data_IF_265469741370
#
_entry.id   IF_265469741370
#
_cell.length_a   1.000
_cell.length_b   1.000
_cell.length_c   1.000
_cell.angle_alpha   90.00
_cell.angle_beta   90.00
_cell.angle_gamma   90.00
#
_symmetry.space_group_name_H-M   'P 1'
#
loop_
_entity.id
_entity.type
_entity.pdbx_description
1 polymer ?
#
# COMPACT_ATOMS: atom_id res chain seq x y z
N UNK A 1 187.40 4.77 -148.39
CA UNK A 1 188.10 4.39 -148.17
C UNK A 1 187.98 2.90 -148.54
N UNK A 2 188.43 2.19 -149.60
CA UNK A 2 190.19 2.54 -150.69
C UNK A 2 189.41 1.48 -151.51
N UNK A 3 189.80 2.08 -153.15
CA UNK A 3 191.39 1.18 -154.04
C UNK A 3 191.44 -0.24 -154.22
N UNK A 4 191.90 -0.64 -154.85
CA UNK A 4 192.72 -0.44 -156.22
C UNK A 4 193.09 -0.90 -157.45
N UNK A 5 194.28 -0.63 -158.15
CA UNK A 5 194.37 -1.27 -159.21
C UNK A 5 195.10 -2.67 -160.01
N UNK A 6 194.94 -3.15 -160.89
CA UNK A 6 196.08 -3.01 -161.54
C UNK A 6 195.93 -4.83 -162.56
N UNK A 7 196.75 -4.93 -164.11
CA UNK A 7 197.58 -6.13 -164.71
C UNK A 7 196.76 -7.07 -165.54
N UNK A 8 197.83 -6.86 -166.60
CA UNK A 8 198.23 -8.45 -167.45
C UNK A 8 197.13 -9.02 -168.53
N UNK A 9 197.90 -9.77 -169.25
CA UNK A 9 197.51 -9.92 -170.83
C UNK A 9 196.80 -12.03 -170.77
N UNK A 10 196.26 -12.17 -172.27
CA UNK A 10 196.30 -13.10 -173.15
C UNK A 10 195.00 -13.60 -174.00
N UNK A 11 195.44 -14.72 -174.71
CA UNK A 11 194.72 -14.87 -176.34
C UNK A 11 193.01 -15.12 -175.69
N UNK A 12 191.96 -15.80 -176.80
CA UNK A 12 191.99 -15.44 -178.20
C UNK A 12 190.89 -16.18 -179.04
N UNK A 13 189.88 -15.92 -179.95
CA UNK A 13 189.63 -16.67 -181.37
C UNK A 13 188.05 -16.72 -181.30
N UNK A 14 186.80 -16.65 -181.87
CA UNK A 14 186.05 -17.42 -182.82
C UNK A 14 184.42 -17.38 -182.46
N UNK A 15 183.45 -17.00 -183.52
CA UNK A 15 182.20 -17.07 -183.24
C UNK A 15 181.51 -18.48 -183.98
N UNK A 16 179.79 -18.95 -183.52
CA UNK A 16 179.18 -18.11 -184.00
C UNK A 16 177.41 -17.99 -183.24
N UNK A 17 176.27 -17.81 -183.67
CA UNK A 17 174.65 -18.15 -183.45
C UNK A 17 173.51 -18.02 -184.34
N UNK A 18 172.54 -18.75 -183.69
CA UNK A 18 170.80 -17.99 -184.14
C UNK A 18 169.94 -18.53 -183.40
N UNK A 19 170.08 -20.11 -182.76
CA UNK A 19 169.16 -20.53 -182.00
C UNK A 19 168.38 -19.81 -180.95
N UNK A 20 168.59 -19.03 -180.26
CA UNK A 20 168.12 -18.58 -178.54
C UNK A 20 166.82 -17.46 -179.25
N UNK A 21 166.32 -17.58 -180.35
CA UNK A 21 164.92 -16.52 -180.61
C UNK A 21 163.16 -17.07 -180.33
N UNK A 22 163.44 -19.05 -180.16
CA UNK A 22 162.35 -19.44 -180.14
C UNK A 22 161.66 -20.00 -178.98
N UNK A 23 162.99 -20.49 -178.00
CA UNK A 23 162.91 -20.92 -176.78
C UNK A 23 162.47 -19.84 -175.96
N UNK A 24 162.80 -18.52 -175.85
CA UNK A 24 162.02 -17.15 -175.63
C UNK A 24 160.41 -17.21 -175.43
N UNK A 25 159.88 -17.45 -176.55
CA UNK A 25 158.87 -17.11 -176.66
C UNK A 25 157.35 -18.46 -176.28
N UNK A 26 158.44 -19.46 -176.02
CA UNK A 26 157.19 -20.80 -175.35
C UNK A 26 157.14 -20.37 -174.09
N UNK A 27 158.78 -20.01 -173.06
CA UNK A 27 158.52 -19.53 -172.25
C UNK A 27 157.84 -18.51 -171.51
N UNK A 28 157.29 -17.33 -172.50
CA UNK A 28 156.41 -16.04 -172.64
C UNK A 28 155.13 -16.63 -171.90
N UNK A 29 154.94 -17.70 -173.33
CA UNK A 29 153.68 -18.22 -173.08
C UNK A 29 153.40 -18.98 -172.05
N UNK A 30 153.91 -19.79 -171.45
CA UNK A 30 153.97 -20.79 -170.06
C UNK A 30 153.72 -19.97 -168.50
N UNK A 31 154.79 -18.93 -169.01
CA UNK A 31 154.56 -17.84 -167.60
C UNK A 31 153.64 -16.89 -168.06
N UNK A 32 152.80 -16.42 -168.99
CA UNK A 32 151.38 -15.53 -168.86
C UNK A 32 150.29 -16.46 -168.40
N UNK A 33 150.06 -17.92 -168.86
CA UNK A 33 149.05 -18.52 -168.29
C UNK A 33 150.04 -18.96 -166.88
N UNK A 34 150.45 -19.18 -166.23
CA UNK A 34 150.74 -19.28 -165.30
C UNK A 34 150.78 -18.03 -164.01
N UNK A 35 150.79 -17.23 -164.36
CA UNK A 35 150.16 -15.80 -164.30
C UNK A 35 148.59 -16.21 -164.01
N UNK A 36 147.90 -16.25 -165.01
CA UNK A 36 146.50 -16.20 -165.11
C UNK A 36 146.21 -16.96 -164.35
N UNK A 37 146.82 -18.53 -164.43
CA UNK A 37 146.01 -19.86 -163.44
C UNK A 37 146.15 -19.37 -162.00
N UNK A 38 147.30 -18.36 -161.51
CA UNK A 38 147.72 -17.95 -160.61
C UNK A 38 146.63 -16.21 -160.04
N UNK A 39 146.29 -15.95 -160.80
CA UNK A 39 145.31 -14.60 -160.91
C UNK A 39 144.10 -15.26 -160.38
N UNK A 40 144.29 -16.64 -161.46
CA UNK A 40 142.63 -17.03 -161.68
C UNK A 40 142.17 -18.19 -159.82
N UNK A 41 143.40 -18.50 -159.59
CA UNK A 41 143.23 -18.94 -158.09
C UNK A 41 143.31 -18.03 -157.06
N UNK A 42 143.48 -17.31 -156.97
CA UNK A 42 143.99 -15.63 -155.86
C UNK A 42 142.48 -15.60 -156.11
N UNK A 43 141.71 -14.82 -157.30
CA UNK A 43 140.23 -14.46 -157.44
C UNK A 43 139.41 -15.84 -157.26
N UNK A 44 139.44 -17.26 -157.11
CA UNK A 44 138.22 -17.72 -156.91
C UNK A 44 138.35 -18.18 -155.29
N UNK A 45 139.24 -18.14 -155.00
CA UNK A 45 139.66 -18.33 -153.62
C UNK A 45 139.28 -17.06 -152.97
N UNK A 46 139.79 -15.81 -153.06
CA UNK A 46 139.27 -14.53 -152.59
C UNK A 46 137.53 -14.47 -152.64
N UNK A 47 137.28 -14.98 -153.93
CA UNK A 47 135.47 -15.11 -154.46
C UNK A 47 134.84 -15.98 -153.36
N UNK A 48 135.56 -17.25 -153.05
CA UNK A 48 135.18 -18.57 -152.24
C UNK A 48 135.05 -18.01 -150.90
N UNK A 49 136.45 -17.26 -150.37
CA UNK A 49 136.21 -16.53 -149.03
C UNK A 49 135.18 -15.74 -148.99
N UNK A 50 135.61 -14.80 -149.65
CA UNK A 50 134.13 -13.50 -148.99
C UNK A 50 133.04 -14.38 -149.50
N UNK A 51 132.92 -15.14 -150.06
CA UNK A 51 131.27 -15.98 -149.95
C UNK A 51 131.07 -16.48 -148.67
N UNK A 52 131.97 -18.06 -148.53
CA UNK A 52 131.49 -17.96 -147.04
C UNK A 52 131.83 -16.96 -145.69
N UNK A 53 132.24 -15.75 -146.04
CA UNK A 53 132.31 -15.18 -145.26
C UNK A 53 130.93 -14.06 -144.86
N UNK A 54 130.50 -13.94 -146.03
CA UNK A 54 129.04 -13.40 -146.45
C UNK A 54 127.83 -14.74 -145.39
N UNK A 55 128.12 -15.80 -145.89
CA UNK A 55 127.21 -16.99 -145.33
C UNK A 55 127.48 -17.18 -143.86
N UNK A 56 128.14 -16.84 -143.35
CA UNK A 56 128.75 -16.25 -142.21
C UNK A 56 128.44 -15.43 -141.51
N UNK A 57 127.78 -14.41 -142.02
CA UNK A 57 127.68 -13.05 -141.86
C UNK A 57 125.86 -13.35 -141.64
N UNK A 58 125.21 -13.71 -142.86
CA UNK A 58 123.95 -14.48 -143.04
C UNK A 58 123.32 -14.84 -141.54
N UNK A 59 124.16 -16.06 -141.45
CA UNK A 59 124.11 -16.34 -139.64
C UNK A 59 124.00 -15.82 -138.44
N UNK A 60 125.41 -15.04 -138.41
CA UNK A 60 125.23 -14.14 -137.63
C UNK A 60 124.02 -13.27 -137.19
N UNK A 61 123.53 -12.90 -138.60
CA UNK A 61 122.39 -11.54 -138.61
C UNK A 61 121.14 -12.50 -138.43
N UNK A 62 121.01 -13.96 -138.96
CA UNK A 62 120.08 -14.27 -138.58
C UNK A 62 119.99 -15.02 -137.07
N UNK A 63 120.59 -14.92 -136.18
CA UNK A 63 121.17 -15.76 -135.01
C UNK A 63 120.69 -14.39 -133.82
N UNK A 64 121.50 -13.46 -134.31
CA UNK A 64 121.49 -12.06 -133.66
C UNK A 64 119.51 -11.46 -133.99
N UNK A 65 118.97 -11.61 -135.09
CA UNK A 65 117.36 -11.45 -135.12
C UNK A 65 116.84 -11.96 -134.37
N UNK A 66 116.80 -13.57 -134.45
CA UNK A 66 115.95 -15.00 -133.72
C UNK A 66 116.10 -14.31 -131.90
N UNK A 67 117.48 -14.36 -131.75
CA UNK A 67 117.88 -13.38 -129.91
C UNK A 67 117.22 -11.88 -129.92
N UNK A 68 117.14 -11.18 -130.70
CA UNK A 68 116.36 -10.10 -130.39
C UNK A 68 114.49 -10.20 -130.52
N UNK A 69 114.17 -11.07 -131.10
CA UNK A 69 113.16 -11.54 -131.19
C UNK A 69 112.34 -12.23 -129.97
N UNK A 70 113.40 -13.27 -129.64
CA UNK A 70 113.40 -13.71 -128.25
C UNK A 70 112.99 -12.60 -127.35
N UNK A 71 114.38 -12.03 -127.26
CA UNK A 71 114.50 -10.76 -126.21
C UNK A 71 113.23 -9.67 -126.02
N UNK A 72 112.35 -8.93 -127.33
CA UNK A 72 111.79 -9.04 -127.26
C UNK A 72 110.17 -9.27 -127.00
N UNK A 73 110.05 -10.61 -126.94
CA UNK A 73 109.02 -11.35 -126.54
C UNK A 73 108.73 -11.92 -125.19
N UNK A 74 110.40 -11.52 -124.18
CA UNK A 74 110.62 -11.03 -123.21
C UNK A 74 109.97 -9.95 -122.54
N UNK A 75 110.53 -8.94 -123.02
CA UNK A 75 110.05 -7.36 -123.00
C UNK A 75 108.37 -7.31 -122.42
N UNK A 76 108.01 -7.82 -124.16
CA UNK A 76 106.64 -7.60 -124.15
C UNK A 76 105.78 -8.79 -122.75
N UNK A 77 106.10 -10.09 -122.53
CA UNK A 77 105.35 -10.70 -121.80
C UNK A 77 105.89 -10.38 -120.41
N UNK A 78 107.02 -9.53 -120.01
CA UNK A 78 107.22 -8.36 -118.71
C UNK A 78 106.34 -7.96 -118.70
N UNK A 79 106.16 -6.57 -119.73
CA UNK A 79 105.61 -5.35 -119.89
C UNK A 79 103.76 -6.07 -119.38
N UNK A 80 103.28 -7.14 -119.97
CA UNK A 80 102.03 -7.68 -119.60
C UNK A 80 102.12 -8.05 -118.28
N UNK A 81 102.81 -8.68 -117.41
CA UNK A 81 102.95 -9.08 -116.12
C UNK A 81 103.04 -7.85 -115.10
N UNK A 82 103.72 -7.10 -115.41
CA UNK A 82 103.55 -5.70 -114.43
C UNK A 82 102.45 -4.82 -114.86
N UNK A 83 101.68 -5.21 -115.88
CA UNK A 83 100.57 -4.02 -116.31
C UNK A 83 99.31 -5.29 -115.22
N UNK A 84 99.51 -6.16 -115.15
CA UNK A 84 98.42 -7.49 -114.28
C UNK A 84 98.78 -6.81 -113.35
N UNK A 85 99.87 -6.86 -112.38
CA UNK A 85 100.62 -7.28 -111.37
C UNK A 85 100.34 -5.79 -110.73
N UNK A 86 100.31 -4.15 -111.45
CA UNK A 86 99.45 -2.91 -111.30
C UNK A 86 97.80 -3.04 -110.98
N UNK A 87 97.34 -3.43 -111.75
CA UNK A 87 95.78 -3.76 -111.83
C UNK A 87 95.19 -4.15 -110.56
N UNK A 88 95.95 -5.35 -109.89
CA UNK A 88 95.89 -6.27 -108.93
C UNK A 88 96.00 -5.38 -107.63
N UNK A 89 96.96 -4.81 -107.55
CA UNK A 89 97.85 -4.03 -106.92
C UNK A 89 96.85 -3.09 -106.75
N UNK A 90 95.76 -2.14 -107.69
CA UNK A 90 94.99 -1.03 -107.61
C UNK A 90 93.53 -1.29 -106.88
N UNK A 91 93.71 -2.95 -106.92
CA UNK A 91 92.03 -3.13 -106.52
C UNK A 91 91.98 -3.69 -105.40
N UNK A 92 93.01 -4.37 -105.04
CA UNK A 92 93.97 -4.60 -103.29
C UNK A 92 93.79 -3.15 -102.91
N UNK A 93 93.98 -2.13 -102.96
CA UNK A 93 94.44 -0.91 -102.58
C UNK A 93 93.03 -0.33 -102.06
N UNK A 94 92.23 -0.38 -103.00
CA UNK A 94 91.05 -0.07 -103.24
C UNK A 94 90.08 -1.18 -102.11
N UNK A 95 90.27 -2.14 -102.08
CA UNK A 95 89.49 -2.95 -101.06
C UNK A 95 90.33 -2.85 -99.93
N UNK A 96 91.55 -2.76 -99.52
CA UNK A 96 92.20 -2.17 -98.46
C UNK A 96 90.85 -0.71 -97.38
N UNK A 97 91.22 -0.12 -98.74
CA UNK A 97 89.91 1.43 -98.31
C UNK A 97 88.55 0.61 -98.22
N UNK A 98 88.36 0.64 -98.80
CA UNK A 98 87.01 -0.10 -98.49
C UNK A 98 86.69 -0.92 -97.03
N UNK A 99 87.20 -1.76 -96.74
CA UNK A 99 87.48 -2.71 -95.67
C UNK A 99 88.08 -1.56 -94.32
N UNK A 100 88.94 -0.54 -94.71
CA UNK A 100 89.07 0.86 -93.89
C UNK A 100 88.02 1.66 -93.18
N UNK A 101 87.36 1.28 -94.06
CA UNK A 101 85.92 2.32 -94.03
C UNK A 101 84.45 1.38 -93.31
N UNK A 102 84.62 0.47 -93.88
CA UNK A 102 83.69 -0.60 -92.90
C UNK A 102 84.12 -0.55 -91.59
N UNK A 103 85.39 -0.67 -91.35
CA UNK A 103 85.85 -0.78 -89.77
C UNK A 103 85.91 0.30 -89.15
N UNK A 104 85.51 1.01 -89.64
CA UNK A 104 85.66 2.76 -89.30
C UNK A 104 83.84 2.59 -88.53
N UNK A 105 83.01 2.30 -89.45
CA UNK A 105 81.84 2.25 -89.69
C UNK A 105 81.40 1.36 -88.30
N UNK A 106 81.89 -0.14 -88.13
CA UNK A 106 81.83 -1.06 -87.07
C UNK A 106 82.07 -0.64 -85.86
N UNK A 107 82.82 0.18 -85.62
CA UNK A 107 83.84 0.78 -84.58
C UNK A 107 83.17 2.06 -83.83
N UNK A 108 82.33 3.15 -84.73
CA UNK A 108 81.76 3.70 -84.34
C UNK A 108 80.20 3.27 -84.11
N UNK A 109 79.59 2.44 -84.67
CA UNK A 109 78.02 1.45 -84.69
C UNK A 109 78.68 0.93 -82.83
N UNK A 110 79.11 0.07 -83.14
CA UNK A 110 79.56 -0.51 -82.04
C UNK A 110 79.97 0.85 -80.54
N UNK A 111 80.38 1.27 -80.46
CA UNK A 111 80.96 2.61 -79.22
C UNK A 111 78.97 3.19 -79.01
N UNK A 112 78.63 3.62 -80.43
CA UNK A 112 76.95 3.74 -79.99
C UNK A 112 76.03 2.88 -79.30
N UNK A 113 76.34 1.44 -79.80
CA UNK A 113 75.77 0.62 -79.16
C UNK A 113 75.75 0.13 -77.71
N UNK A 114 77.35 0.43 -77.31
CA UNK A 114 77.48 0.22 -76.01
C UNK A 114 77.16 1.36 -75.11
N UNK A 115 77.22 2.94 -75.49
CA UNK A 115 76.46 4.19 -74.86
C UNK A 115 74.85 3.64 -74.78
N UNK A 116 74.38 3.38 -75.23
CA UNK A 116 72.72 3.28 -75.71
C UNK A 116 72.78 1.91 -74.67
N UNK A 117 73.07 0.55 -74.19
CA UNK A 117 73.34 -0.16 -73.28
C UNK A 117 73.45 0.45 -71.82
N UNK A 118 74.54 1.02 -72.20
CA UNK A 118 74.93 1.54 -70.51
C UNK A 118 73.78 2.70 -70.16
N UNK A 119 73.38 3.60 -71.08
CA UNK A 119 72.53 4.43 -70.52
C UNK A 119 70.74 3.70 -70.47
N UNK A 120 70.41 2.99 -71.26
CA UNK A 120 69.74 1.69 -70.67
C UNK A 120 70.31 0.99 -69.33
N UNK A 121 70.84 0.31 -68.82
CA UNK A 121 71.36 -0.02 -67.54
C UNK A 121 70.97 1.17 -66.64
N UNK A 122 71.88 2.31 -66.54
CA UNK A 122 71.30 3.29 -66.03
C UNK A 122 70.08 3.41 -65.53
N UNK A 123 69.05 3.76 -66.59
CA UNK A 123 67.58 3.80 -66.39
C UNK A 123 67.17 2.13 -65.93
N UNK A 124 67.16 1.40 -66.04
CA UNK A 124 66.91 0.22 -65.46
C UNK A 124 67.44 0.33 -64.22
N UNK A 125 68.96 0.70 -63.40
CA UNK A 125 68.79 1.20 -62.43
C UNK A 125 68.44 1.97 -61.62
N UNK A 126 68.00 3.17 -61.97
CA UNK A 126 66.71 4.12 -61.49
C UNK A 126 65.43 3.27 -61.32
N UNK A 127 65.45 2.97 -62.17
CA UNK A 127 64.06 2.44 -61.93
C UNK A 127 63.68 1.25 -60.98
N UNK A 128 64.47 0.57 -60.77
CA UNK A 128 65.05 -0.14 -60.06
C UNK A 128 64.36 0.19 -58.52
N UNK A 129 65.71 1.16 -58.41
CA UNK A 129 65.71 2.21 -57.10
C UNK A 129 64.50 3.16 -56.88
N UNK A 130 63.30 3.07 -57.54
CA UNK A 130 62.21 3.88 -57.70
C UNK A 130 61.02 2.96 -56.54
N UNK A 131 61.18 1.69 -57.49
CA UNK A 131 60.42 0.68 -57.49
C UNK A 131 60.80 0.42 -55.80
N UNK A 132 62.17 -0.26 -55.45
CA UNK A 132 62.55 -0.22 -54.06
C UNK A 132 61.74 0.40 -53.02
N UNK A 133 62.12 2.01 -53.54
CA UNK A 133 61.66 3.11 -52.81
C UNK A 133 59.87 3.20 -52.48
N UNK A 134 59.15 2.66 -53.49
CA UNK A 134 57.34 2.05 -53.86
C UNK A 134 56.99 1.51 -52.69
N UNK A 135 58.17 0.32 -52.59
CA UNK A 135 57.67 -1.22 -51.82
C UNK A 135 58.20 -0.85 -50.66
N UNK A 136 58.67 0.28 -49.87
CA UNK A 136 59.56 0.58 -48.64
C UNK A 136 58.58 1.56 -48.31
N UNK A 137 57.56 2.61 -48.96
CA UNK A 137 56.47 2.92 -48.98
C UNK A 137 55.38 2.60 -48.46
N UNK A 138 55.07 1.48 -49.35
CA UNK A 138 54.01 0.45 -48.97
C UNK A 138 54.32 -0.01 -48.06
N UNK A 139 55.10 -0.42 -47.50
CA UNK A 139 55.05 -1.28 -46.32
C UNK A 139 55.24 -0.43 -45.57
N UNK A 140 55.85 0.91 -44.94
CA UNK A 140 55.43 1.91 -44.53
C UNK A 140 53.86 1.74 -44.22
N UNK A 141 53.05 2.26 -45.13
CA UNK A 141 51.80 2.68 -44.89
C UNK A 141 50.92 0.66 -44.64
N UNK A 142 51.41 -0.03 -44.40
CA UNK A 142 50.40 -1.02 -44.35
C UNK A 142 51.01 -0.73 -43.04
N UNK A 143 52.29 -0.79 -42.38
CA UNK A 143 52.49 -0.89 -40.97
C UNK A 143 51.55 0.54 -39.66
N UNK A 144 51.43 1.34 -40.74
CA UNK A 144 50.80 2.76 -40.14
C UNK A 144 49.45 1.81 -40.02
N UNK A 145 48.50 1.44 -41.52
CA UNK A 145 47.25 1.27 -41.07
C UNK A 145 47.30 -0.02 -40.60
N UNK A 146 48.20 -0.91 -40.02
CA UNK A 146 47.58 -1.42 -38.96
C UNK A 146 47.77 -0.81 -37.38
N UNK A 147 48.91 -0.30 -37.09
CA UNK A 147 48.79 0.30 -36.26
C UNK A 147 47.21 1.63 -35.95
N UNK A 148 47.12 1.92 -36.77
CA UNK A 148 45.47 2.32 -36.46
C UNK A 148 44.12 2.08 -36.34
N UNK A 149 44.54 0.66 -37.00
CA UNK A 149 43.48 -0.28 -36.58
C UNK A 149 43.56 -0.96 -35.63
N UNK A 150 44.88 -1.06 -34.77
CA UNK A 150 45.10 -1.87 -33.60
C UNK A 150 44.43 -0.55 -32.57
N UNK A 151 44.36 0.78 -32.54
CA UNK A 151 43.92 1.94 -31.90
C UNK A 151 42.59 1.77 -32.33
N UNK A 152 42.21 1.74 -33.50
CA UNK A 152 40.43 1.64 -33.53
C UNK A 152 39.98 0.36 -32.69
N UNK A 153 40.36 -0.64 -32.73
CA UNK A 153 40.00 -1.99 -32.06
C UNK A 153 39.93 -1.62 -30.44
N UNK A 154 40.88 -1.05 -30.08
CA UNK A 154 41.20 -0.65 -28.58
C UNK A 154 40.33 0.29 -28.29
N UNK A 155 40.12 1.49 -28.74
CA UNK A 155 38.70 2.56 -29.18
C UNK A 155 37.53 1.51 -28.82
N UNK A 156 37.40 0.70 -30.00
CA UNK A 156 35.56 0.36 -29.86
C UNK A 156 35.61 -0.34 -28.56
N UNK A 157 36.61 -1.43 -28.05
CA UNK A 157 37.08 -1.92 -27.02
C UNK A 157 36.73 -1.52 -25.53
N UNK A 158 36.93 -0.11 -25.50
CA UNK A 158 36.61 0.75 -24.45
C UNK A 158 35.36 1.47 -24.27
N UNK A 159 35.18 1.97 -25.54
CA UNK A 159 33.63 1.98 -25.62
C UNK A 159 32.43 1.04 -25.40
N UNK A 160 32.87 -0.20 -26.11
CA UNK A 160 32.11 -1.12 -25.72
C UNK A 160 31.79 -1.49 -23.62
N UNK A 161 32.75 -1.52 -23.12
CA UNK A 161 33.06 -1.05 -21.87
C UNK A 161 32.09 0.08 -21.19
N UNK A 162 32.86 1.34 -21.55
CA UNK A 162 31.79 2.64 -21.56
C UNK A 162 30.50 1.97 -21.70
N UNK A 163 29.94 1.84 -22.22
CA UNK A 163 28.75 1.49 -22.65
C UNK A 163 28.05 0.15 -21.46
N UNK A 164 28.51 -0.81 -21.57
CA UNK A 164 28.43 -1.83 -20.08
C UNK A 164 28.20 -1.24 -19.09
N UNK A 165 28.92 -0.44 -18.57
CA UNK A 165 29.13 0.70 -17.53
C UNK A 165 28.39 1.43 -17.33
N UNK A 166 27.43 2.47 -18.08
CA UNK A 166 26.83 3.01 -18.27
C UNK A 166 25.39 2.34 -17.92
N UNK A 167 25.07 1.37 -18.62
CA UNK A 167 23.52 0.19 -18.37
C UNK A 167 23.50 -0.21 -16.76
N UNK A 168 24.70 -0.61 -16.83
CA UNK A 168 25.24 -1.17 -15.23
C UNK A 168 24.69 -0.05 -14.04
N UNK A 169 25.33 1.07 -14.40
CA UNK A 169 24.52 2.31 -13.79
C UNK A 169 23.30 2.88 -14.06
N UNK A 170 23.00 2.63 -15.30
CA UNK A 170 21.45 2.42 -15.23
C UNK A 170 20.53 1.83 -14.77
N UNK A 171 20.92 0.40 -14.06
CA UNK A 171 19.82 -0.67 -13.65
C UNK A 171 20.20 -0.43 -11.84
N UNK A 172 21.81 0.04 -11.69
CA UNK A 172 21.64 0.40 -10.18
C UNK A 172 20.58 1.31 -9.59
N UNK A 173 20.35 2.67 -10.70
CA UNK A 173 19.67 4.00 -10.43
C UNK A 173 18.43 3.40 -10.08
N UNK A 174 18.33 2.51 -10.89
CA UNK A 174 16.42 2.00 -11.28
C UNK A 174 16.04 1.44 -9.81
N UNK A 175 17.09 0.51 -9.36
CA UNK A 175 16.81 -0.22 -8.11
C UNK A 175 16.99 1.09 -7.25
N UNK A 176 17.94 1.62 -6.81
CA UNK A 176 17.94 2.84 -6.05
C UNK A 176 16.76 3.51 -6.05
N UNK A 177 15.94 3.91 -7.20
CA UNK A 177 14.96 4.87 -6.98
C UNK A 177 13.96 3.82 -6.82
N UNK A 178 13.53 2.65 -6.76
CA UNK A 178 12.31 2.13 -6.77
C UNK A 178 12.74 0.89 -5.10
N UNK A 179 13.96 1.86 -4.56
CA UNK A 179 13.99 1.59 -3.03
C UNK A 179 13.42 2.97 -2.38
N UNK A 180 13.66 3.79 -3.23
CA UNK A 180 13.79 4.91 -2.48
C UNK A 180 12.12 5.35 -2.44
N UNK A 181 11.23 4.68 -3.35
CA UNK A 181 9.73 5.00 -3.70
C UNK A 181 9.00 3.70 -2.57
N UNK A 182 10.11 2.96 -2.51
CA UNK A 182 9.72 2.12 -1.11
C UNK A 182 9.60 2.57 0.43
N UNK A 183 10.84 2.76 0.42
CA UNK A 183 11.00 4.27 1.78
C UNK A 183 10.09 5.02 1.74
N UNK A 184 9.49 5.50 0.78
CA UNK A 184 8.60 6.76 1.03
C UNK A 184 7.44 6.48 1.46
N UNK A 185 6.91 4.97 0.98
CA UNK A 185 5.46 4.59 1.13
C UNK A 185 5.68 4.01 2.66
N UNK A 186 6.85 3.39 2.62
CA UNK A 186 7.05 3.30 4.50
C UNK A 186 6.72 4.24 5.50
N UNK A 187 7.58 5.00 5.13
CA UNK A 187 7.46 6.50 5.87
C UNK A 187 6.12 7.53 5.83
N UNK A 188 5.23 7.26 4.58
CA UNK A 188 3.92 7.68 4.94
C UNK A 188 3.17 6.83 5.56
N UNK A 189 3.16 5.43 5.32
CA UNK A 189 2.47 4.41 6.47
C UNK A 189 2.16 5.01 8.04
N UNK A 190 4.04 4.96 8.45
CA UNK A 190 4.52 5.49 9.28
C UNK A 190 3.51 6.89 10.44
N UNK A 191 3.84 7.58 9.30
CA UNK A 191 2.97 9.18 9.73
C UNK A 191 1.51 8.93 9.63
N UNK A 192 0.91 7.95 8.89
CA UNK A 192 -0.68 7.85 8.99
C UNK A 192 -0.93 7.45 10.25
N UNK A 193 0.20 6.11 10.63
CA UNK A 193 -0.49 5.38 12.17
C UNK A 193 0.13 6.08 13.28
N UNK A 194 0.91 6.74 13.49
CA UNK A 194 1.17 8.16 14.30
C UNK A 194 0.47 9.01 14.07
N UNK A 195 -0.45 9.49 12.82
CA UNK A 195 -1.69 10.43 12.79
C UNK A 195 -2.85 9.88 13.88
N UNK A 196 -3.23 8.66 13.42
CA UNK A 196 -4.27 7.59 14.07
C UNK A 196 -3.90 7.84 15.75
N UNK A 197 -2.74 7.28 15.93
CA UNK A 197 -2.62 7.17 17.15
C UNK A 197 -2.73 8.51 18.49
N UNK A 198 -1.73 9.65 17.63
CA UNK A 198 -2.51 10.89 17.98
C UNK A 198 -3.89 11.26 18.24
N UNK A 199 -4.78 11.04 17.03
CA UNK A 199 -5.91 11.07 16.96
C UNK A 199 -6.40 10.18 18.49
N UNK A 200 -6.16 8.88 18.89
CA UNK A 200 -6.79 8.22 19.54
C UNK A 200 -6.79 8.39 21.08
N UNK A 201 -5.37 8.93 21.30
CA UNK A 201 -5.05 9.68 22.55
C UNK A 201 -5.65 11.04 22.79
N UNK A 202 -5.37 11.87 21.99
CA UNK A 202 -6.45 13.08 22.46
C UNK A 202 -8.23 12.61 22.52
N UNK A 203 -8.50 11.68 21.94
CA UNK A 203 -9.78 11.44 21.97
C UNK A 203 -9.89 10.52 23.51
N UNK A 204 -8.61 9.87 23.74
CA UNK A 204 -8.91 9.44 25.51
C UNK A 204 -8.57 10.84 26.37
N UNK A 205 -7.62 11.76 25.96
CA UNK A 205 -7.63 12.62 26.90
C UNK A 205 -9.44 13.42 27.03
N UNK A 206 -9.60 13.27 26.17
CA UNK A 206 -10.97 14.22 26.19
C UNK A 206 -12.19 13.45 27.40
N UNK A 207 -12.36 12.12 26.51
CA UNK A 207 -12.90 11.29 27.49
C UNK A 207 -12.50 11.11 29.02
N UNK A 208 -11.29 11.27 29.29
CA UNK A 208 -10.60 11.48 30.70
C UNK A 208 -11.06 12.72 31.28
N UNK A 209 -11.29 13.79 30.53
CA UNK A 209 -11.36 15.34 30.87
C UNK A 209 -13.08 14.99 31.19
N UNK A 210 -13.80 14.14 30.67
CA UNK A 210 -15.47 14.42 30.83
C UNK A 210 -15.77 13.69 31.95
N UNK A 211 -14.78 12.63 32.17
CA UNK A 211 -14.82 11.78 32.96
C UNK A 211 -14.88 12.31 34.29
N UNK A 212 -13.57 13.33 34.59
CA UNK A 212 -13.15 13.76 35.46
C UNK A 212 -14.03 15.16 35.91
N UNK A 213 -15.09 15.53 34.86
CA UNK A 213 -16.24 16.83 34.99
C UNK A 213 -16.95 15.73 35.88
N UNK A 214 -17.67 14.33 35.07
CA UNK A 214 -18.63 13.87 35.60
C UNK A 214 -18.62 13.50 37.28
N UNK A 215 -16.79 12.77 37.64
CA UNK A 215 -16.96 12.46 38.82
C UNK A 215 -16.92 13.82 39.69
N UNK A 216 -16.25 14.71 39.32
CA UNK A 216 -16.81 16.39 40.19
C UNK A 216 -18.47 16.43 40.60
N UNK A 217 -18.86 16.46 39.82
CA UNK A 217 -20.81 16.67 39.70
C UNK A 217 -20.87 15.48 40.90
N UNK A 218 -20.43 14.29 40.51
CA UNK A 218 -20.91 13.16 41.24
C UNK A 218 -20.50 13.74 43.00
N UNK A 219 -19.64 14.05 42.94
CA UNK A 219 -18.99 14.39 44.31
C UNK A 219 -19.27 15.88 44.97
N UNK A 220 -20.26 16.83 44.14
CA UNK A 220 -20.90 17.79 44.68
C UNK A 220 -22.18 17.52 44.82
N UNK A 221 -22.64 16.45 44.31
CA UNK A 221 -23.98 15.65 44.55
C UNK A 221 -24.05 15.29 45.98
N UNK A 222 -22.73 14.40 46.45
CA UNK A 222 -23.10 13.56 47.47
C UNK A 222 -22.71 14.56 48.68
N UNK A 223 -21.99 15.65 48.47
CA UNK A 223 -21.85 17.18 48.96
C UNK A 223 -23.19 17.25 49.51
N UNK A 224 -24.27 17.56 48.26
CA UNK A 224 -25.36 18.27 48.89
C UNK A 224 -26.51 17.08 49.21
N UNK A 225 -26.14 15.80 48.86
CA UNK A 225 -26.98 14.85 49.48
C UNK A 225 -26.74 14.79 51.04
N UNK A 226 -24.95 15.02 51.64
CA UNK A 226 -24.52 14.56 52.97
C UNK A 226 -25.50 16.35 53.73
N UNK A 227 -25.07 17.14 53.14
CA UNK A 227 -25.84 18.16 53.91
C UNK A 227 -27.52 18.49 54.09
N UNK A 228 -27.88 17.90 52.75
CA UNK A 228 -29.65 17.35 53.69
C UNK A 228 -29.88 16.33 54.31
N UNK A 229 -28.85 15.29 54.64
CA UNK A 229 -28.49 13.99 55.74
C UNK A 229 -28.04 14.45 57.06
N UNK A 230 -27.34 15.50 56.92
CA UNK A 230 -26.74 16.33 58.35
C UNK A 230 -28.02 17.25 58.87
N UNK A 231 -28.56 18.03 57.58
CA UNK A 231 -29.69 18.75 58.20
C UNK A 231 -31.01 18.02 59.06
N UNK A 232 -30.94 17.15 58.40
CA UNK A 232 -32.42 16.33 58.66
C UNK A 232 -31.83 15.37 60.13
N UNK A 233 -30.81 14.84 60.34
CA UNK A 233 -30.16 14.62 61.77
C UNK A 233 -29.82 15.86 62.65
N UNK A 234 -29.83 17.23 62.19
CA UNK A 234 -30.00 18.24 63.49
C UNK A 234 -31.25 18.41 63.30
N UNK A 235 -31.98 18.47 62.34
CA UNK A 235 -34.09 18.49 63.01
C UNK A 235 -34.14 17.08 63.95
N UNK A 236 -33.73 16.17 63.68
CA UNK A 236 -34.17 15.36 64.46
C UNK A 236 -33.92 15.09 65.73
N UNK A 237 -32.41 15.76 66.12
CA UNK A 237 -32.30 16.24 67.15
C UNK A 237 -32.44 17.44 67.83
N UNK A 238 -32.95 18.38 67.49
CA UNK A 238 -33.85 19.45 67.48
C UNK A 238 -35.83 18.92 67.87
N UNK A 239 -36.06 17.73 67.25
CA UNK A 239 -37.25 17.80 67.45
C UNK A 239 -37.31 16.63 69.20
N UNK A 240 -36.20 15.84 68.88
CA UNK A 240 -36.18 15.11 70.04
C UNK A 240 -35.77 16.13 71.48
N UNK A 241 -35.01 17.31 71.33
CA UNK A 241 -35.08 18.12 72.39
C UNK A 241 -36.28 19.17 72.87
N UNK A 242 -36.86 18.79 72.17
CA UNK A 242 -38.64 19.22 72.58
C UNK A 242 -39.03 18.46 72.56
N UNK A 243 -39.60 17.04 72.75
CA UNK A 243 -39.96 16.36 73.50
C UNK A 243 -39.28 16.04 74.63
N UNK A 244 -38.33 15.92 74.57
CA UNK A 244 -37.46 16.27 76.34
C UNK A 244 -37.86 17.39 76.57
N UNK A 245 -38.23 18.44 76.52
CA UNK A 245 -38.92 19.69 77.09
C UNK A 245 -40.35 19.87 77.00
N UNK A 246 -40.67 19.20 76.14
CA UNK A 246 -42.05 19.08 76.40
C UNK A 246 -42.54 17.60 77.73
N UNK A 247 -41.74 16.64 77.91
CA UNK A 247 -41.92 15.68 78.74
C UNK A 247 -41.51 16.06 80.31
N UNK A 248 -40.42 17.32 80.70
CA UNK A 248 -40.53 17.79 81.61
C UNK A 248 -41.02 19.08 81.94
N UNK A 249 -41.68 19.33 81.39
CA UNK A 249 -43.56 20.81 81.10
C UNK A 249 -44.28 19.79 81.64
N UNK A 250 -44.50 18.90 81.13
CA UNK A 250 -45.63 17.58 81.36
C UNK A 250 -45.72 16.95 83.22
N UNK A 251 -44.40 16.92 83.49
CA UNK A 251 -43.60 16.28 84.63
C UNK A 251 -44.18 17.72 85.51
N UNK A 252 -43.81 18.65 85.25
CA UNK A 252 -43.58 20.18 86.17
C UNK A 252 -45.77 20.39 86.16
N UNK A 253 -46.01 20.30 85.31
CA UNK A 253 -47.54 20.35 85.26
C UNK A 253 -48.16 19.00 86.15
N UNK A 254 -47.52 17.70 86.02
CA UNK A 254 -48.47 16.96 86.72
C UNK A 254 -47.58 17.55 88.57
N UNK A 255 -46.19 17.89 88.80
CA UNK A 255 -45.98 18.64 89.90
C UNK A 255 -46.89 19.50 90.60
N UNK A 256 -47.35 20.41 89.80
CA UNK A 256 -48.67 21.61 90.20
C UNK A 256 -49.92 20.95 90.14
N UNK A 257 -49.97 19.75 89.85
CA UNK A 257 -51.57 19.60 90.08
C UNK A 257 -51.76 18.42 91.30
N UNK A 258 -50.66 18.03 91.47
CA UNK A 258 -50.16 17.16 92.96
C UNK A 258 -50.19 18.51 94.05
N UNK A 259 -49.59 19.30 93.80
CA UNK A 259 -49.26 20.48 95.14
C UNK A 259 -50.50 21.09 95.35
N UNK A 260 -51.57 21.18 94.20
CA UNK A 260 -52.82 21.98 94.00
C UNK A 260 -53.79 20.56 95.10
N UNK A 261 -53.57 19.25 94.21
CA UNK A 261 -54.50 18.47 95.21
C UNK A 261 -54.06 18.11 96.72
N UNK A 262 -53.18 18.06 97.26
CA UNK A 262 -52.46 18.18 98.32
C UNK A 262 -53.13 19.37 99.45
N UNK A 263 -53.06 20.69 98.81
CA UNK A 263 -53.67 21.70 99.10
C UNK A 263 -55.68 21.99 99.50
N UNK A 264 -55.63 21.02 98.40
CA UNK A 264 -57.13 20.83 98.20
C UNK A 264 -57.73 19.65 99.59
N UNK A 265 -56.77 18.30 99.47
CA UNK A 265 -56.89 17.65 100.50
C UNK A 265 -57.15 17.97 102.28
N UNK A 266 -55.91 18.83 102.09
CA UNK A 266 -56.17 19.56 103.61
C UNK A 266 -57.64 20.51 103.77
N UNK A 267 -57.86 20.55 102.97
CA UNK A 267 -59.37 21.65 102.90
C UNK A 267 -60.75 20.26 103.10
N UNK A 268 -60.75 19.48 102.51
CA UNK A 268 -61.60 18.36 102.51
C UNK A 268 -61.81 17.59 103.45
N UNK A 269 -60.31 17.53 104.40
CA UNK A 269 -60.82 17.13 105.91
C UNK A 269 -61.82 17.02 106.66
N UNK A 270 -62.00 18.73 106.44
CA UNK A 270 -62.27 19.45 107.12
C UNK A 270 -63.85 19.47 107.08
N UNK A 271 -64.46 19.42 105.53
CA UNK A 271 -65.60 19.24 105.52
C UNK A 271 -66.03 17.81 105.41
N UNK A 272 -65.54 17.17 105.66
CA UNK A 272 -65.75 15.56 105.70
C UNK A 272 -66.29 15.72 106.69
N UNK A 273 -65.93 15.85 107.71
CA UNK A 273 -66.43 15.64 109.43
C UNK A 273 -67.93 16.13 109.33
N UNK A 274 -68.04 17.45 108.14
CA UNK A 274 -69.52 17.89 108.43
C UNK A 274 -70.29 16.82 107.82
N UNK A 275 -70.21 16.42 106.69
CA UNK A 275 -70.82 15.94 105.71
C UNK A 275 -71.07 14.36 105.87
N UNK A 276 -70.37 13.56 106.42
CA UNK A 276 -70.25 11.76 107.02
C UNK A 276 -71.68 12.13 107.94
N UNK A 277 -71.89 12.93 108.93
CA UNK A 277 -73.19 13.13 109.67
C UNK A 277 -74.33 13.49 108.72
N UNK A 278 -74.59 14.11 107.58
CA UNK A 278 -75.40 14.20 106.78
C UNK A 278 -75.70 12.96 105.87
N UNK A 279 -73.97 12.34 105.23
CA UNK A 279 -74.36 10.86 104.73
C UNK A 279 -75.16 9.95 105.53
N UNK A 280 -75.16 9.67 106.63
CA UNK A 280 -75.88 8.91 107.39
C UNK A 280 -77.10 8.69 107.41
N UNK A 281 -77.94 9.71 106.51
CA UNK A 281 -79.47 9.83 106.90
C UNK A 281 -79.63 9.32 105.73
N UNK A 282 -79.32 10.21 104.57
CA UNK A 282 -79.38 9.71 103.07
C UNK A 282 -79.69 8.35 102.45
N UNK A 283 -78.95 7.60 102.93
CA UNK A 283 -78.34 6.19 102.72
C UNK A 283 -79.57 5.26 102.89
N UNK A 284 -80.18 5.61 104.24
CA UNK A 284 -81.29 4.90 104.85
C UNK A 284 -82.59 5.24 104.19
N UNK A 285 -82.66 5.89 103.20
CA UNK A 285 -83.89 6.43 102.22
C UNK A 285 -84.20 5.73 101.74
N UNK A 286 -83.35 5.44 100.68
CA UNK A 286 -82.77 4.88 99.07
C UNK A 286 -83.16 3.17 99.49
N UNK A 287 -82.67 2.78 100.59
CA UNK A 287 -83.29 1.10 100.89
C UNK A 287 -84.73 0.65 101.01
N UNK A 288 -85.15 1.51 101.97
CA UNK A 288 -86.85 1.51 102.42
C UNK A 288 -87.60 2.07 101.11
N UNK A 289 -87.00 3.22 100.17
CA UNK A 289 -88.31 3.40 99.17
C UNK A 289 -88.68 2.25 97.91
N UNK A 290 -87.84 2.04 97.57
CA UNK A 290 -87.89 0.79 96.98
C UNK A 290 -88.41 -0.70 97.26
N UNK A 291 -88.00 -0.73 98.34
CA UNK A 291 -88.33 -1.96 99.52
C UNK A 291 -90.34 -1.84 99.28
N UNK A 292 -90.85 -0.60 99.99
CA UNK A 292 -92.22 -0.16 99.96
C UNK A 292 -92.94 -0.44 98.64
N UNK A 293 -92.46 -0.12 97.66
CA UNK A 293 -93.27 -0.05 96.45
C UNK A 293 -93.18 -1.35 95.86
N UNK A 294 -92.41 -2.11 96.02
CA UNK A 294 -92.74 -3.51 95.94
C UNK A 294 -93.71 -4.39 96.28
N UNK A 295 -94.06 -4.16 97.14
CA UNK A 295 -94.88 -4.83 98.33
C UNK A 295 -96.45 -4.01 97.55
N UNK A 296 -96.62 -2.98 97.83
CA UNK A 296 -98.23 -2.33 96.97
C UNK A 296 -98.01 -2.73 95.73
N UNK A 297 -97.69 -3.29 94.87
CA UNK A 297 -97.60 -3.32 93.30
C UNK A 297 -98.04 -5.04 93.02
N UNK A 298 -97.00 -5.59 94.12
CA UNK A 298 -97.06 -7.30 93.93
C UNK A 298 -98.22 -7.81 94.45
N UNK A 299 -98.97 -7.64 95.13
CA UNK A 299 -100.33 -8.47 95.68
C UNK A 299 -101.61 -7.98 95.15
N UNK A 300 -101.52 -7.33 93.49
CA UNK A 300 -102.84 -7.52 92.83
C UNK A 300 -102.89 -8.55 91.89
N UNK A 301 -104.36 -9.25 91.91
CA UNK A 301 -104.57 -10.21 91.39
C UNK A 301 -104.51 -9.90 89.38
N UNK A 302 -103.86 -10.88 88.97
CA UNK A 302 -103.40 -10.72 87.31
C UNK A 302 -102.24 -10.25 86.91
N UNK A 303 -101.25 -10.12 87.59
CA UNK A 303 -99.97 -8.97 87.59
C UNK A 303 -98.57 -10.13 87.88
N UNK A 304 -97.74 -10.37 87.18
CA UNK A 304 -96.57 -11.50 87.45
C UNK A 304 -95.37 -10.26 87.75
N UNK A 305 -94.77 -10.36 89.21
CA UNK A 305 -93.75 -9.56 89.05
C UNK A 305 -92.52 -10.26 88.78
N UNK A 306 -91.40 -10.04 87.44
CA UNK A 306 -90.35 -10.62 87.45
C UNK A 306 -89.26 -9.36 87.87
N UNK A 307 -88.90 -9.39 88.87
CA UNK A 307 -87.21 -8.49 88.97
C UNK A 307 -87.96 -7.29 89.28
N UNK A 308 -87.66 -6.03 89.10
CA UNK A 308 -88.49 -4.55 88.87
C UNK A 308 -89.10 -4.19 88.01
N UNK A 309 -89.87 -5.07 87.47
CA UNK A 309 -90.80 -5.21 86.18
C UNK A 309 -92.04 -5.76 86.60
N UNK A 310 -93.36 -5.08 86.32
CA UNK A 310 -94.57 -5.74 86.45
C UNK A 310 -95.12 -6.07 85.07
N UNK A 311 -95.10 -7.32 84.92
CA UNK A 311 -95.52 -8.08 83.65
C UNK A 311 -97.10 -8.50 83.47
N UNK A 312 -97.82 -8.27 82.25
CA UNK A 312 -98.95 -8.29 81.58
C UNK A 312 -98.91 -9.00 80.27
N UNK A 313 -99.88 -10.43 80.35
CA UNK A 313 -100.05 -10.72 79.29
C UNK A 313 -101.14 -10.50 78.19
N UNK A 314 -100.03 -9.53 77.33
CA UNK A 314 -101.21 -9.24 75.85
C UNK A 314 -102.60 -9.67 75.70
N UNK A 315 -102.84 -10.76 76.48
CA UNK A 315 -104.33 -11.40 75.94
C UNK A 315 -105.43 -10.90 76.99
N UNK A 316 -104.61 -10.47 78.23
CA UNK A 316 -105.74 -10.05 78.86
C UNK A 316 -105.97 -8.38 78.42
N UNK A 317 -105.04 -7.78 78.00
CA UNK A 317 -105.19 -6.27 77.74
C UNK A 317 -105.32 -6.14 76.73
N UNK A 318 -105.52 -7.07 75.18
CA UNK A 318 -105.69 -6.80 73.72
C UNK A 318 -106.37 -8.05 72.75
N UNK A 319 -107.14 -7.91 72.39
CA UNK A 319 -107.37 -9.24 71.50
C UNK A 319 -106.51 -9.49 70.38
N UNK A 320 -106.42 -10.59 69.66
CA UNK A 320 -105.33 -10.94 69.33
C UNK A 320 -105.23 -10.41 68.42
N UNK A 321 -103.82 -10.31 67.67
CA UNK A 321 -103.48 -9.35 66.66
C UNK A 321 -103.70 -7.94 66.50
N UNK A 322 -104.55 -7.23 67.44
CA UNK A 322 -105.04 -6.02 68.13
C UNK A 322 -103.92 -5.24 68.52
N UNK A 323 -104.18 -3.90 68.36
CA UNK A 323 -103.50 -3.53 69.70
C UNK A 323 -104.69 -2.14 70.38
N UNK A 324 -105.04 -2.36 70.14
CA UNK A 324 -106.58 -1.60 70.85
C UNK A 324 -106.93 -2.26 72.09
N UNK A 325 -106.61 -1.74 73.42
CA UNK A 325 -106.67 -1.93 74.44
C UNK A 325 -108.63 -2.31 74.34
N UNK A 326 -108.88 -3.73 74.71
CA UNK A 326 -109.96 -4.40 75.17
C UNK A 326 -110.34 -3.34 76.35
N UNK A 327 -111.64 -3.88 76.86
CA UNK A 327 -112.25 -3.17 78.42
C UNK A 327 -111.43 -3.53 79.61
N UNK A 328 -111.45 -5.26 79.47
CA UNK A 328 -110.78 -5.59 80.66
C UNK A 328 -109.33 -4.99 81.19
N UNK A 329 -108.42 -4.92 79.91
CA UNK A 329 -106.98 -4.30 79.48
C UNK A 329 -106.88 -2.95 79.97
N UNK A 330 -107.90 -2.19 79.57
CA UNK A 330 -108.00 -0.56 80.04
C UNK A 330 -108.53 -0.45 82.03
N UNK A 331 -108.90 -1.60 82.67
CA UNK A 331 -109.36 -1.40 84.19
C UNK A 331 -108.40 -2.27 84.68
N UNK A 332 -107.31 -3.18 84.17
CA UNK A 332 -105.50 -3.92 84.59
C UNK A 332 -105.05 -2.34 84.64
N UNK A 333 -104.87 -1.93 83.29
CA UNK A 333 -104.15 -0.54 83.19
C UNK A 333 -104.57 0.98 84.64
N UNK A 334 -105.62 0.82 84.39
CA UNK A 334 -106.30 1.89 85.18
C UNK A 334 -106.15 1.82 86.97
N UNK A 335 -105.97 0.60 87.28
CA UNK A 335 -105.82 -0.02 88.87
C UNK A 335 -104.00 0.49 89.09
N UNK A 336 -103.02 -0.12 87.89
CA UNK A 336 -101.80 0.38 87.97
C UNK A 336 -101.61 2.31 87.87
N UNK A 337 -102.15 2.69 86.76
CA UNK A 337 -102.14 4.16 87.05
C UNK A 337 -102.62 4.83 88.46
N UNK A 338 -103.38 4.37 89.03
CA UNK A 338 -103.77 5.04 90.38
C UNK A 338 -103.07 4.53 91.34
N UNK A 339 -102.64 3.25 91.10
CA UNK A 339 -101.08 3.06 92.38
C UNK A 339 -99.67 4.08 92.19
N UNK A 340 -99.56 4.26 90.68
CA UNK A 340 -98.54 5.24 89.92
C UNK A 340 -99.17 6.99 90.66
N UNK A 341 -99.96 7.09 90.25
CA UNK A 341 -100.64 8.62 90.89
C UNK A 341 -100.78 8.89 92.40
N UNK A 342 -100.49 7.66 93.20
CA UNK A 342 -100.88 7.66 94.73
C UNK A 342 -99.13 8.14 95.05
N UNK A 343 -98.53 7.32 94.29
CA UNK A 343 -96.68 7.52 94.94
C UNK A 343 -96.24 8.60 94.02
N UNK A 344 -96.53 9.01 92.92
CA UNK A 344 -96.07 9.84 92.54
C UNK A 344 -95.74 11.93 93.10
N UNK A 345 -97.06 11.75 93.93
CA UNK A 345 -97.07 12.79 94.85
C UNK A 345 -95.73 12.63 96.00
N UNK A 346 -95.65 11.93 96.56
CA UNK A 346 -94.28 11.58 97.44
C UNK A 346 -92.72 11.59 97.09
N UNK A 347 -92.66 11.76 95.36
CA UNK A 347 -91.27 11.27 94.92
C UNK A 347 -90.88 13.03 94.83
N UNK A 348 -89.58 13.31 95.48
CA UNK A 348 -88.40 14.54 95.24
C UNK A 348 -88.56 15.21 94.31
N UNK A 349 -88.78 16.13 94.06
CA UNK A 349 -88.58 16.85 92.56
C UNK A 349 -86.96 17.04 92.21
N UNK A 350 -86.12 16.42 93.01
CA UNK A 350 -84.91 15.78 92.96
C UNK A 350 -84.57 14.85 92.18
N UNK A 351 -85.41 13.76 91.89
CA UNK A 351 -85.00 12.70 91.35
C UNK A 351 -86.52 12.14 90.13
N UNK A 352 -85.69 12.30 88.38
CA UNK A 352 -85.58 12.52 87.36
C UNK A 352 -86.08 10.81 87.04
N UNK A 353 -87.07 10.13 87.40
CA UNK A 353 -87.57 8.97 87.28
C UNK A 353 -88.89 9.16 85.72
N UNK A 354 -88.80 8.04 85.64
CA UNK A 354 -89.89 7.56 84.51
C UNK A 354 -90.24 6.61 84.14
N UNK A 355 -91.26 6.01 84.12
CA UNK A 355 -91.80 4.75 83.91
C UNK A 355 -92.39 4.18 82.66
N UNK A 356 -91.42 3.38 82.39
CA UNK A 356 -91.04 2.67 80.85
C UNK A 356 -92.18 1.48 80.54
N UNK A 357 -92.60 1.81 79.42
CA UNK A 357 -93.50 0.29 78.94
C UNK A 357 -93.45 -0.23 78.07
N UNK A 358 -93.43 -1.41 77.99
CA UNK A 358 -92.23 -2.22 76.84
C UNK A 358 -93.27 -3.05 76.38
N UNK A 359 -93.24 -3.43 75.48
CA UNK A 359 -94.12 -4.21 74.34
C UNK A 359 -93.46 -4.93 73.87
N UNK A 360 -94.34 -6.55 74.27
CA UNK A 360 -93.36 -7.81 73.48
C UNK A 360 -94.68 -8.94 72.74
N UNK A 361 -93.81 -9.73 71.53
CA UNK A 361 -94.36 -10.34 71.14
C UNK A 361 -93.69 -11.66 70.80
N UNK A 362 -94.51 -13.00 70.22
CA UNK A 362 -93.79 -14.26 70.31
C UNK A 362 -93.01 -13.69 68.81
N UNK A 363 -92.90 -14.95 68.50
CA UNK A 363 -92.24 -15.56 67.47
C UNK A 363 -93.19 -15.27 66.01
N UNK A 364 -93.62 -15.89 66.19
CA UNK A 364 -94.67 -15.67 64.71
C UNK A 364 -94.76 -14.85 64.29
N UNK A 365 -95.12 -14.74 63.35
CA UNK A 365 -95.25 -13.45 62.29
C UNK A 365 -96.45 -13.42 62.11
N UNK A 366 -97.19 -11.60 62.06
CA UNK A 366 -97.92 -11.07 61.48
C UNK A 366 -98.82 -11.84 60.59
N UNK A 367 -100.20 -12.35 60.77
CA UNK A 367 -100.80 -12.73 59.91
C UNK A 367 -101.11 -12.28 58.67
N UNK A 368 -101.16 -12.91 57.63
CA UNK A 368 -101.52 -12.34 56.33
C UNK A 368 -102.78 -11.44 56.53
N UNK A 369 -103.57 -10.28 56.41
CA UNK A 369 -104.27 -9.38 56.51
C UNK A 369 -104.48 -8.15 57.88
N UNK A 370 -103.43 -8.52 58.96
CA UNK A 370 -102.50 -7.98 60.10
C UNK A 370 -102.60 -6.16 59.41
N UNK A 371 -103.25 -5.22 60.13
CA UNK A 371 -103.13 -4.20 59.74
C UNK A 371 -101.62 -3.70 60.16
N UNK A 372 -100.51 -4.05 60.94
CA UNK A 372 -99.18 -3.92 61.12
C UNK A 372 -98.46 -4.93 60.59
N UNK A 373 -96.96 -4.22 60.24
CA UNK A 373 -96.57 -4.86 58.89
C UNK A 373 -95.48 -5.69 59.57
N UNK A 374 -94.98 -5.72 60.90
CA UNK A 374 -94.58 -7.09 61.57
C UNK A 374 -94.41 -6.85 63.12
N UNK A 375 -93.75 -7.86 63.84
CA UNK A 375 -93.94 -7.81 65.48
C UNK A 375 -93.27 -6.86 66.08
N UNK A 376 -92.26 -5.88 65.39
CA UNK A 376 -91.81 -4.67 65.94
C UNK A 376 -92.65 -3.64 65.80
N UNK A 377 -93.62 -3.67 65.04
CA UNK A 377 -95.13 -2.55 64.46
C UNK A 377 -95.78 -3.12 66.24
N UNK A 378 -96.72 -4.37 66.03
CA UNK A 378 -97.55 -4.62 66.51
C UNK A 378 -97.09 -4.13 68.04
N UNK A 379 -95.49 -4.34 68.86
CA UNK A 379 -95.04 -4.38 69.85
C UNK A 379 -95.37 -3.15 70.61
N UNK A 380 -94.68 -2.11 69.32
CA UNK A 380 -94.80 -0.68 69.66
C UNK A 380 -95.99 0.24 70.40
N UNK A 381 -96.51 -0.36 68.74
CA UNK A 381 -98.41 0.15 68.79
C UNK A 381 -99.12 -0.22 70.31
N UNK A 382 -99.02 -1.57 70.31
CA UNK A 382 -99.40 -2.45 71.94
C UNK A 382 -98.97 -1.20 72.91
N UNK A 383 -97.45 -0.94 72.99
CA UNK A 383 -97.00 -0.05 74.39
C UNK A 383 -96.99 1.05 74.61
N UNK A 384 -97.54 1.81 73.15
CA UNK A 384 -97.96 3.12 72.93
C UNK A 384 -99.72 3.22 72.93
N UNK A 385 -100.70 2.20 72.96
CA UNK A 385 -101.59 2.17 73.59
C UNK A 385 -101.82 2.33 74.86
N UNK A 386 -101.18 1.64 75.45
CA UNK A 386 -101.11 1.76 77.55
C UNK A 386 -100.74 3.12 77.36
N UNK A 387 -99.41 3.71 77.07
CA UNK A 387 -99.42 4.76 77.42
C UNK A 387 -100.20 5.85 77.04
N UNK A 388 -100.63 6.03 75.54
CA UNK A 388 -101.94 6.86 75.63
C UNK A 388 -103.17 6.77 76.29
N UNK A 389 -103.59 5.54 76.92
CA UNK A 389 -104.53 5.47 77.90
C UNK A 389 -104.02 6.32 79.18
N UNK A 390 -103.18 5.61 79.74
CA UNK A 390 -102.25 6.17 81.02
C UNK A 390 -102.44 7.76 80.48
N UNK A 391 -101.98 8.66 79.78
CA UNK A 391 -102.04 9.75 79.19
C UNK A 391 -103.59 10.61 79.38
N UNK A 392 -104.14 10.13 78.56
CA UNK A 392 -105.49 10.30 78.13
C UNK A 392 -106.96 9.93 78.80
N UNK A 393 -106.49 8.76 79.80
CA UNK A 393 -107.84 8.96 80.59
C UNK A 393 -107.66 8.99 81.76
N UNK A 394 -106.40 8.67 81.98
CA UNK A 394 -105.59 8.31 83.40
C UNK A 394 -104.70 8.81 83.83
N UNK A 395 -104.21 10.13 83.23
CA UNK A 395 -103.81 11.54 83.68
C UNK A 395 -102.57 11.54 84.21
N UNK A 396 -101.77 10.65 83.69
CA UNK A 396 -99.90 10.59 83.91
C UNK A 396 -99.45 11.46 83.18
N UNK A 397 -98.17 12.03 83.82
CA UNK A 397 -97.74 13.03 83.07
C UNK A 397 -96.94 12.13 82.07
N UNK A 398 -97.10 12.99 80.50
CA UNK A 398 -96.47 12.55 79.41
C UNK A 398 -94.73 12.71 79.31
N UNK A 399 -94.01 13.83 80.44
CA UNK A 399 -92.93 13.27 80.61
C UNK A 399 -92.49 12.16 81.18
N UNK A 400 -93.35 11.53 82.18
CA UNK A 400 -92.94 10.31 82.97
C UNK A 400 -93.39 8.93 82.42
N UNK A 401 -93.68 8.87 80.70
CA UNK A 401 -93.88 7.83 80.87
C UNK A 401 -93.12 7.74 79.01
N UNK A 402 -92.36 6.27 79.07
CA UNK A 402 -92.10 5.70 77.57
C UNK A 402 -92.46 4.89 76.78
N UNK A 403 -92.78 4.80 75.45
CA UNK A 403 -93.69 3.39 75.49
C UNK A 403 -92.41 2.87 74.26
N UNK A 404 -91.77 1.44 74.58
CA UNK A 404 -91.02 0.87 73.32
C UNK A 404 -91.66 -0.46 73.13
N UNK A 405 -91.40 -0.50 71.73
CA UNK A 405 -91.83 -1.90 71.25
C UNK A 405 -90.16 -2.63 71.23
N UNK A 406 -90.40 -4.15 71.60
CA UNK A 406 -89.55 -4.88 71.60
C UNK A 406 -89.53 -5.88 70.47
N UNK A 407 -90.41 -6.01 69.91
CA UNK A 407 -90.96 -7.28 69.16
C UNK A 407 -91.00 -8.63 69.84
N UNK A 408 -90.48 -9.73 69.21
CA UNK A 408 -89.58 -10.81 69.31
C UNK A 408 -88.87 -11.32 69.87
N UNK A 409 -87.93 -10.05 70.17
CA UNK A 409 -86.47 -10.53 70.38
C UNK A 409 -86.06 -10.14 71.93
N UNK A 410 -86.99 -10.15 72.66
CA UNK A 410 -86.78 -10.32 73.90
C UNK A 410 -87.71 -11.35 74.30
N UNK A 411 -87.47 -12.30 74.46
CA UNK A 411 -88.66 -13.98 75.39
C UNK A 411 -88.22 -13.44 76.81
N UNK A 412 -88.87 -14.07 77.78
CA UNK A 412 -89.03 -14.61 78.64
C UNK A 412 -89.19 -16.11 78.97
N UNK A 413 -89.71 -17.24 78.01
CA UNK A 413 -89.15 -18.21 77.76
C UNK A 413 -89.49 -18.64 76.35
N UNK A 414 -88.08 -19.13 76.00
CA UNK A 414 -86.94 -19.32 75.52
C UNK A 414 -87.92 -21.18 74.36
N UNK A 415 -89.29 -21.41 74.95
CA UNK A 415 -90.10 -22.34 74.03
C UNK A 415 -90.83 -21.65 73.11
N UNK A 416 -91.12 -23.15 72.14
CA UNK A 416 -92.25 -22.27 71.66
C UNK A 416 -93.55 -23.15 71.77
N UNK A 417 -93.74 -23.50 72.86
CA UNK A 417 -95.58 -23.88 73.32
C UNK A 417 -96.23 -22.84 73.04
N UNK A 418 -97.54 -23.04 72.94
CA UNK A 418 -98.54 -22.05 73.25
C UNK A 418 -98.62 -20.98 74.36
N UNK A 419 -98.50 -21.75 75.57
CA UNK A 419 -98.12 -20.77 76.70
C UNK A 419 -96.55 -20.30 76.79
N UNK A 420 -95.50 -20.51 76.15
CA UNK A 420 -94.19 -19.97 75.93
C UNK A 420 -94.30 -18.78 75.40
N UNK A 421 -95.54 -19.35 74.14
CA UNK A 421 -95.32 -17.79 73.27
C UNK A 421 -96.79 -16.87 74.12
N UNK A 422 -97.78 -17.53 74.60
CA UNK A 422 -98.50 -16.69 75.55
C UNK A 422 -97.44 -15.66 76.32
N UNK A 423 -96.71 -16.60 77.53
CA UNK A 423 -96.14 -15.53 78.07
C UNK A 423 -95.18 -14.28 77.22
N UNK A 424 -94.29 -14.86 76.26
CA UNK A 424 -93.71 -13.64 75.47
C UNK A 424 -94.42 -12.52 74.87
N UNK A 425 -95.85 -12.88 74.47
CA UNK A 425 -96.51 -11.91 74.55
C UNK A 425 -97.27 -10.81 75.52
N UNK A 426 -96.57 -10.21 75.84
CA UNK A 426 -96.62 -9.52 77.10
C UNK A 426 -96.51 -7.85 77.02
N UNK A 427 -97.08 -6.96 78.27
CA UNK A 427 -96.63 -6.03 77.91
C UNK A 427 -95.95 -5.72 79.75
N UNK A 428 -94.49 -5.24 79.47
CA UNK A 428 -94.52 -4.79 81.25
C UNK A 428 -94.23 -3.30 81.47
N UNK A 429 -94.36 -3.41 82.45
CA UNK A 429 -93.71 -1.87 83.52
C UNK A 429 -92.31 -2.04 84.34
N UNK A 430 -91.84 -0.94 83.75
CA UNK A 430 -90.87 -0.50 85.01
C UNK A 430 -90.59 0.93 84.89
N UNK A 431 -90.21 1.10 86.42
CA UNK A 431 -89.19 2.60 86.47
C UNK A 431 -87.97 2.53 86.68
N UNK A 432 -87.62 3.63 85.85
CA UNK A 432 -86.03 3.98 86.04
C UNK A 432 -86.08 5.29 85.50
N UNK A 433 -84.44 5.92 85.92
CA UNK A 433 -84.42 6.91 85.78
C UNK A 433 -84.04 7.66 84.29
N UNK A 434 -84.50 8.95 83.96
CA UNK A 434 -84.12 9.45 82.54
C UNK A 434 -83.04 9.21 81.96
#
# INVERSE_FOLDING_TARGET
>A
MALRAGGNRFHGSIWPGFVDAMGALLMIVFFVLSIFMILQYVLRDTISGQRSDIENLSLQVSSLADSLGLERSRADTQAALVATLRDQRATAETRIADLLRQNAGLGADLSAAEQARDASAAEAGALKGDLDRSQAALTAMNMNLEAERRKAEETLTLLAAAEAARDQLGAERAELATEADRRAAELAQARALLSDQTGVSQEGQRQVALLNQQAAQLRDQLAALQGVLDQSQADEAAAKVQVETLGSNLNAALARVASEQSARAALEQKERERLEAEAQDLERYRSEFFGRMRDILGSQEGVEVVGDRFVFPSEVLFAPGSATLNAEGRTQVARVATVIRSIMADIPPGIDWILRVDGHTDATPVGVGSPFRDNWELSQARALSVVRYMIEAEGIPADRLAANGFGQYQPIADGDTPEDRARNRRIELKFTER
#
